data_IF_307978225152
#
_entry.id   IF_307978225152
#
_cell.length_a   1.000
_cell.length_b   1.000
_cell.length_c   1.000
_cell.angle_alpha   90.00
_cell.angle_beta   90.00
_cell.angle_gamma   90.00
#
_symmetry.space_group_name_H-M   'P 1'
#
loop_
_entity.id
_entity.type
_entity.pdbx_description
1 polymer ?
#
# COMPACT_ATOMS: atom_id res chain seq x y z
N UNK A 1 -14.98 -0.01 -6.72
CA UNK A 1 -15.88 -1.20 -7.15
C UNK A 1 -14.56 -2.24 -6.02
N UNK A 2 -13.78 -2.09 -6.19
CA UNK A 2 -12.14 -2.41 -5.46
C UNK A 2 -11.69 -1.56 -4.03
N UNK A 3 -11.60 -0.03 -4.51
CA UNK A 3 -11.67 0.50 -2.78
C UNK A 3 -12.72 0.51 -1.78
N UNK A 4 -13.79 0.33 -2.28
CA UNK A 4 -14.90 -0.26 -1.34
C UNK A 4 -14.34 -1.90 -0.66
N UNK A 5 -13.96 -2.94 -1.37
CA UNK A 5 -13.85 -4.03 -1.00
C UNK A 5 -12.04 -3.76 -0.07
N UNK A 6 -11.11 -3.05 -0.84
CA UNK A 6 -10.46 -3.11 0.65
C UNK A 6 -10.50 -1.83 1.68
N UNK A 7 -11.63 -1.45 1.68
CA UNK A 7 -11.97 -0.38 2.98
C UNK A 7 -12.37 -1.43 4.12
N UNK A 8 -13.05 -2.83 3.48
CA UNK A 8 -14.16 -3.45 3.89
C UNK A 8 -12.71 -4.34 4.71
N UNK A 9 -12.06 -4.99 4.18
CA UNK A 9 -10.45 -5.63 4.52
C UNK A 9 -9.89 -4.80 5.66
N UNK A 10 -9.73 -3.74 5.60
CA UNK A 10 -8.86 -2.86 6.70
C UNK A 10 -9.80 -3.29 7.96
N UNK A 11 -10.93 -2.79 7.56
CA UNK A 11 -12.41 -2.81 8.95
C UNK A 11 -12.48 -4.29 9.84
N UNK A 12 -12.14 -5.30 8.93
CA UNK A 12 -12.47 -6.64 9.30
C UNK A 12 -10.83 -6.58 10.16
N UNK A 13 -9.97 -6.47 9.49
CA UNK A 13 -8.48 -6.68 9.96
C UNK A 13 -8.12 -5.58 11.04
N UNK A 14 -8.89 -4.85 11.70
CA UNK A 14 -9.13 -3.93 12.92
C UNK A 14 -9.64 -4.30 13.95
N UNK A 15 -11.33 -5.28 13.24
CA UNK A 15 -11.82 -6.21 14.56
C UNK A 15 -11.44 -7.32 14.70
N UNK A 16 -10.36 -8.07 14.08
CA UNK A 16 -9.76 -9.14 13.95
C UNK A 16 -8.29 -9.05 14.97
N UNK A 17 -7.71 -7.50 15.00
CA UNK A 17 -6.46 -7.25 15.54
C UNK A 17 -5.66 -7.66 14.75
N UNK A 18 -6.03 -7.93 13.16
CA UNK A 18 -4.99 -8.73 12.10
C UNK A 18 -3.79 -7.89 11.01
N UNK A 19 -3.13 -8.01 10.74
CA UNK A 19 -2.49 -7.65 10.32
C UNK A 19 -2.72 -8.43 8.19
N UNK A 20 -2.44 -7.24 7.51
CA UNK A 20 -2.54 -7.31 6.43
C UNK A 20 -1.44 -6.79 5.06
N UNK A 21 -1.44 -7.62 4.48
CA UNK A 21 -0.31 -7.83 3.32
C UNK A 21 -0.51 -7.84 2.00
N UNK A 22 -0.83 -6.52 1.81
CA UNK A 22 -1.70 -6.01 0.77
C UNK A 22 -0.54 -5.90 -0.25
N UNK A 23 -0.66 -6.80 -1.82
CA UNK A 23 0.08 -6.86 -3.25
C UNK A 23 -0.73 -6.25 -4.22
N UNK A 24 -0.74 -4.96 -4.15
CA UNK A 24 -1.25 -4.23 -5.25
C UNK A 24 -0.21 -3.43 -6.34
N UNK A 25 -0.87 -3.53 -7.47
CA UNK A 25 0.21 -2.73 -8.91
C UNK A 25 -0.53 -1.05 -8.72
N UNK A 26 -1.57 -1.34 -8.39
CA UNK A 26 -2.31 0.45 -8.75
C UNK A 26 -1.81 0.86 -7.18
N UNK A 27 -0.68 1.87 -7.35
CA UNK A 27 -0.16 2.86 -6.25
C UNK A 27 -1.04 3.44 -5.30
N UNK A 28 -1.91 4.36 -5.89
CA UNK A 28 -2.81 5.65 -5.75
C UNK A 28 -4.04 4.62 -4.48
N UNK A 29 -4.18 3.58 -5.06
CA UNK A 29 -5.53 2.28 -4.35
C UNK A 29 -4.56 1.82 -3.22
N UNK A 30 -3.08 1.32 -3.27
CA UNK A 30 -2.72 0.80 -1.82
C UNK A 30 -2.60 1.85 -0.99
N UNK A 31 -1.93 3.34 -1.51
CA UNK A 31 -1.70 4.15 -0.80
C UNK A 31 -2.98 4.61 0.22
N UNK A 32 -3.83 4.34 -0.53
CA UNK A 32 -5.46 4.94 0.40
C UNK A 32 -5.82 4.40 1.87
N UNK A 33 -5.40 2.76 1.56
CA UNK A 33 -5.91 1.86 2.92
C UNK A 33 -4.52 1.66 3.22
N UNK A 34 -2.81 1.75 2.97
CA UNK A 34 -2.19 0.76 3.62
C UNK A 34 -1.75 2.11 4.36
N UNK A 35 -1.15 1.83 5.45
CA UNK A 35 -0.34 2.23 6.76
C UNK A 35 1.32 2.28 6.79
N UNK A 36 1.34 1.49 6.23
CA UNK A 36 2.60 1.30 5.12
C UNK A 36 2.99 0.92 3.92
N UNK A 37 4.02 1.37 3.01
CA UNK A 37 4.36 0.98 1.76
C UNK A 37 5.84 0.20 1.55
N UNK A 38 5.68 -0.38 0.94
CA UNK A 38 7.23 -1.46 0.32
C UNK A 38 7.11 -1.34 -1.26
N UNK A 39 8.27 -1.33 -2.08
CA UNK A 39 8.70 -1.14 -3.42
C UNK A 39 9.41 -2.51 -3.55
N UNK A 40 8.99 -3.39 -3.81
CA UNK A 40 9.89 -4.20 -4.37
C UNK A 40 10.32 -4.52 -6.10
N UNK A 41 11.32 -4.36 -6.15
CA UNK A 41 11.92 -4.12 -7.70
C UNK A 41 13.30 -5.05 -7.95
N UNK A 42 13.67 -6.62 -8.63
CA UNK A 42 14.12 -7.17 -8.78
C UNK A 42 14.50 -8.36 -7.88
N UNK A 43 13.65 -8.67 -6.73
CA UNK A 43 13.69 -9.43 -5.67
C UNK A 43 13.99 -8.56 -4.66
N UNK A 44 14.45 -7.28 -4.27
CA UNK A 44 14.70 -6.28 -3.48
C UNK A 44 13.98 -5.25 -2.81
N UNK A 45 13.61 -4.53 -1.47
CA UNK A 45 13.08 -3.54 -1.01
C UNK A 45 13.68 -2.54 -1.28
N UNK A 46 13.14 -1.49 -2.54
CA UNK A 46 14.01 -0.57 -3.03
C UNK A 46 13.41 0.99 -2.22
N UNK A 47 12.45 0.72 -1.52
CA UNK A 47 11.61 1.89 -0.62
C UNK A 47 10.88 1.39 0.35
N UNK A 48 10.70 2.19 1.52
CA UNK A 48 9.90 1.35 2.55
C UNK A 48 9.31 2.66 3.72
N UNK A 49 8.51 2.85 3.67
CA UNK A 49 8.02 4.41 4.19
C UNK A 49 6.52 4.21 4.87
N UNK A 50 6.24 5.01 5.86
CA UNK A 50 5.07 5.17 6.34
C UNK A 50 3.90 5.40 5.55
N UNK A 51 2.90 5.25 4.71
CA UNK A 51 1.78 5.78 3.58
C UNK A 51 1.76 7.35 3.49
N UNK A 52 2.05 7.61 4.94
CA UNK A 52 1.60 9.11 5.31
C UNK A 52 3.01 10.18 4.83
N UNK A 53 4.29 9.82 4.63
CA UNK A 53 5.53 10.07 4.12
C UNK A 53 5.92 9.47 3.27
N UNK A 54 4.91 9.39 2.07
CA UNK A 54 5.06 8.54 0.81
C UNK A 54 4.91 9.98 -0.23
N UNK A 55 6.20 10.10 -1.12
CA UNK A 55 6.07 10.89 -2.18
C UNK A 55 5.04 10.97 -3.17
N UNK A 56 4.48 12.17 -3.86
CA UNK A 56 3.69 12.02 -4.49
C UNK A 56 3.52 10.80 -5.81
N UNK A 57 2.56 10.35 -6.15
CA UNK A 57 2.52 9.22 -7.06
C UNK A 57 3.40 9.32 -8.32
N UNK A 58 3.66 11.05 -9.15
CA UNK A 58 4.24 11.26 -9.90
C UNK A 58 5.53 11.04 -9.70
N UNK A 59 5.79 11.28 -8.01
CA UNK A 59 7.37 10.76 -7.52
C UNK A 59 7.62 9.86 -8.14
N UNK A 60 7.03 8.71 -8.08
CA UNK A 60 7.16 7.20 -8.24
C UNK A 60 7.46 6.60 -9.54
N UNK A 61 7.61 7.48 -10.58
CA UNK A 61 7.83 7.06 -11.49
C UNK A 61 9.57 6.51 -12.06
N UNK A 62 10.09 6.63 -10.73
CA UNK A 62 11.82 6.64 -10.96
C UNK A 62 12.13 4.93 -10.52
N UNK A 63 10.71 4.63 -9.48
CA UNK A 63 10.96 2.92 -9.22
C UNK A 63 10.74 2.14 -10.13
N UNK A 64 10.04 2.31 -11.14
CA UNK A 64 9.55 1.31 -12.28
C UNK A 64 10.56 1.71 -13.39
#
# INVERSE_FOLDING_TARGET
>A
MVEQMLAAVRQIARQLGAAVLLVEQDMPAALAVADRVHIIKQGNIVLGSPASEFPSADDLWKYF
#
